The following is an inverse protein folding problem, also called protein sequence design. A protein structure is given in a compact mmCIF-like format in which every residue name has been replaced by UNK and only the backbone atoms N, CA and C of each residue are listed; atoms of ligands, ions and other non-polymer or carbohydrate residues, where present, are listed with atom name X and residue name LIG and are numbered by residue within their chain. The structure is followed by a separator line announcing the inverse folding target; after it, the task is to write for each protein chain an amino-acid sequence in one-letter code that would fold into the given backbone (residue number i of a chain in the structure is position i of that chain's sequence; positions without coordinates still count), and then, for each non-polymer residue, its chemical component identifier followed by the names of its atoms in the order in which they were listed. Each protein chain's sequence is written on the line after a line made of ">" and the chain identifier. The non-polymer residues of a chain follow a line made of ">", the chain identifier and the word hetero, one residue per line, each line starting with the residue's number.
data_IF_169912599954
#
_entry.id   IF_169912599954
#
_cell.length_a   1.000
_cell.length_b   1.000
_cell.length_c   1.000
_cell.angle_alpha   90.00
_cell.angle_beta   90.00
_cell.angle_gamma   90.00
#
_symmetry.space_group_name_H-M   'P 1'
#
loop_
_entity.id
_entity.type
_entity.pdbx_description
1 polymer ?
#
# COMPACT_ATOMS: atom_id res chain seq x y z
N UNK A 1 14.72 -2.03 10.95
CA UNK A 1 14.40 -1.92 11.80
C UNK A 1 13.47 -3.27 12.60
N UNK A 2 13.78 -4.43 13.29
CA UNK A 2 12.99 -5.37 13.44
C UNK A 2 11.00 -4.80 14.18
N UNK A 3 11.34 -3.46 14.69
CA UNK A 3 9.93 -2.84 15.59
C UNK A 3 9.28 -2.34 14.50
N UNK A 4 10.00 -2.01 12.68
CA UNK A 4 8.94 -1.70 12.01
C UNK A 4 8.10 -2.81 11.07
N UNK A 5 8.30 -4.34 11.03
CA UNK A 5 7.78 -5.37 10.87
C UNK A 5 6.31 -6.26 11.34
N UNK A 6 5.58 -6.25 11.04
CA UNK A 6 4.01 -6.79 11.81
C UNK A 6 4.48 -8.20 11.16
N UNK A 7 3.81 -9.04 11.53
CA UNK A 7 4.03 -10.49 11.17
C UNK A 7 2.23 -11.06 10.79
N UNK A 8 1.72 -11.55 9.99
CA UNK A 8 0.66 -11.87 9.69
C UNK A 8 0.42 -12.69 8.96
N UNK A 9 -0.65 -13.53 8.96
CA UNK A 9 -1.09 -14.58 8.09
C UNK A 9 -0.79 -15.17 6.57
N UNK A 10 -0.40 -13.67 6.07
CA UNK A 10 -0.55 -13.76 4.75
C UNK A 10 -0.26 -12.36 3.79
N UNK A 11 0.19 -12.08 2.87
CA UNK A 11 -0.41 -10.60 2.24
C UNK A 11 -1.95 -10.08 2.09
N UNK A 12 -3.06 -10.75 2.49
CA UNK A 12 -4.36 -10.82 2.27
C UNK A 12 -4.39 -9.29 3.29
N UNK A 13 -3.93 -10.36 4.80
CA UNK A 13 -4.38 -9.59 6.04
C UNK A 13 -3.60 -8.27 6.17
N UNK A 14 -2.15 -8.50 5.66
CA UNK A 14 -1.45 -7.42 5.45
C UNK A 14 -1.72 -6.05 4.90
N UNK A 15 -2.32 -6.66 3.63
CA UNK A 15 -2.97 -5.20 2.71
C UNK A 15 -3.94 -4.68 3.45
N UNK A 16 -5.12 -5.52 4.45
CA UNK A 16 -5.98 -4.80 5.29
C UNK A 16 -5.60 -4.14 6.13
N UNK A 17 -4.51 -4.89 6.97
CA UNK A 17 -4.15 -3.81 8.10
C UNK A 17 -3.50 -3.04 7.42
N UNK A 18 -2.72 -2.45 6.23
CA UNK A 18 -2.18 -1.34 6.17
C UNK A 18 -3.36 -0.05 5.45
N UNK A 19 -4.14 -0.65 4.61
CA UNK A 19 -5.06 0.29 4.49
C UNK A 19 -6.48 0.97 4.87
N UNK A 20 -6.85 -0.43 5.73
CA UNK A 20 -7.36 0.02 6.98
C UNK A 20 -6.76 1.04 8.21
N UNK A 21 -6.15 0.14 8.43
CA UNK A 21 -5.24 1.16 9.47
C UNK A 21 -5.12 1.97 9.30
N UNK A 22 -4.23 2.53 7.91
CA UNK A 22 -3.80 4.07 7.69
C UNK A 22 -4.86 5.05 8.09
N UNK A 23 -5.92 3.87 6.75
CA UNK A 23 -7.54 5.28 6.44
C UNK A 23 -8.03 5.65 7.99
N UNK A 24 -8.53 4.49 8.84
CA UNK A 24 -8.94 4.85 10.25
C UNK A 24 -8.14 5.84 10.94
N UNK A 25 -6.93 5.58 11.04
CA UNK A 25 -6.12 6.58 12.06
C UNK A 25 -5.95 8.01 11.60
N UNK A 26 -6.02 8.29 10.13
CA UNK A 26 -5.82 9.63 9.28
C UNK A 26 -7.64 9.83 9.60
N UNK A 27 -8.04 9.56 9.43
CA UNK A 27 -9.71 9.92 8.80
C UNK A 27 -10.10 11.38 9.30
N UNK A 28 -9.34 11.72 10.53
CA UNK A 28 -9.61 13.49 10.73
C UNK A 28 -8.70 14.13 9.90
N UNK A 29 -7.68 13.58 9.31
CA UNK A 29 -6.78 14.63 7.99
C UNK A 29 -7.88 14.60 6.53
N UNK A 30 -8.27 13.67 6.48
CA UNK A 30 -9.26 13.34 5.88
C UNK A 30 -9.81 12.20 5.25
N UNK A 31 -10.54 11.72 4.13
CA UNK A 31 -11.23 10.68 4.03
C UNK A 31 -10.97 10.06 2.21
N UNK A 32 -9.99 10.45 1.21
CA UNK A 32 -9.69 10.46 0.05
C UNK A 32 -8.56 9.78 -0.03
N UNK A 33 -8.84 8.25 -0.61
CA UNK A 33 -7.81 7.09 -1.19
C UNK A 33 -8.18 6.88 -2.45
N UNK A 34 -6.55 7.02 -2.85
CA UNK A 34 -6.18 6.18 -4.37
C UNK A 34 -5.57 5.24 -4.38
N UNK A 35 -6.21 4.01 -5.49
CA UNK A 35 -5.84 3.02 -5.97
C UNK A 35 -5.39 2.60 -7.64
N UNK A 36 -4.94 1.65 -7.96
CA UNK A 36 -5.15 1.53 -9.41
C UNK A 36 -6.18 0.32 -9.41
N UNK A 37 -6.98 0.71 -10.85
CA UNK A 37 -7.90 -0.48 -11.26
C UNK A 37 -7.26 -1.83 -10.99
N UNK A 38 -6.05 -1.84 -11.70
CA UNK A 38 -5.09 -3.49 -11.87
C UNK A 38 -4.71 -3.38 -10.97
N UNK A 39 -5.02 -3.58 -9.51
CA UNK A 39 -4.43 -4.18 -8.09
C UNK A 39 -5.01 -5.33 -8.48
N UNK A 40 -4.85 -5.77 -6.91
CA UNK A 40 -5.02 -7.38 -6.70
C UNK A 40 -6.35 -7.44 -5.83
N UNK A 41 -7.07 -8.36 -5.73
CA UNK A 41 -8.29 -8.21 -5.70
C UNK A 41 -9.00 -8.11 -4.05
N UNK A 42 -7.55 -7.95 -3.14
CA UNK A 42 -7.66 -8.03 -1.65
C UNK A 42 -7.56 -6.32 -1.19
N UNK A 43 -6.75 -5.87 -2.72
CA UNK A 43 -7.01 -4.45 -1.90
C UNK A 43 -7.88 -3.78 -2.66
N UNK A 44 -8.22 -4.24 -3.67
CA UNK A 44 -10.12 -3.64 -4.23
C UNK A 44 -11.12 -4.05 -2.98
N UNK A 45 -11.05 -4.85 -2.72
CA UNK A 45 -12.51 -5.53 -1.62
C UNK A 45 -12.23 -4.52 -0.67
N UNK A 46 -10.78 -3.99 0.28
CA UNK A 46 -10.43 -3.71 1.18
C UNK A 46 -11.34 -2.04 1.04
N UNK A 47 -10.65 -1.51 -0.33
CA UNK A 47 -11.00 0.04 -0.50
C UNK A 47 -12.84 -0.15 -1.03
N UNK A 48 -13.12 -0.76 -1.24
CA UNK A 48 -14.89 -0.81 -1.69
C UNK A 48 -15.26 -0.88 0.06
N UNK A 49 -14.61 -1.61 0.56
CA UNK A 49 -15.38 -1.98 2.37
C UNK A 49 -15.16 -0.28 2.84
N UNK A 50 -14.10 0.61 2.76
CA UNK A 50 -14.08 1.63 3.17
C UNK A 50 -14.30 2.94 3.00
N UNK A 51 -14.86 2.96 1.23
CA UNK A 51 -16.29 3.49 0.43
C UNK A 51 -17.99 3.12 1.59
N UNK A 52 -17.88 2.11 1.57
CA UNK A 52 -19.19 1.98 2.90
C UNK A 52 -19.02 2.36 4.20
N UNK A 53 -17.80 2.87 4.40
CA UNK A 53 -17.66 3.58 5.68
C UNK A 53 -17.11 5.21 5.71
N UNK A 54 -17.67 5.79 4.68
CA UNK A 54 -17.59 6.91 4.14
C UNK A 54 -16.57 7.01 3.56
N UNK A 55 -15.39 6.61 3.56
CA UNK A 55 -14.30 7.09 2.30
C UNK A 55 -14.70 7.70 0.75
N UNK A 56 -14.01 8.35 0.19
CA UNK A 56 -14.03 8.16 -1.12
C UNK A 56 -13.00 7.83 -1.79
N UNK A 57 -12.74 6.37 -2.72
CA UNK A 57 -11.84 6.21 -3.60
C UNK A 57 -11.63 6.54 -4.82
N UNK A 58 -10.96 6.84 -5.40
CA UNK A 58 -10.31 6.98 -6.59
C UNK A 58 -9.57 5.89 -7.19
N UNK A 59 -9.67 5.54 -8.50
CA UNK A 59 -9.42 4.07 -8.80
C UNK A 59 -9.04 4.24 -10.41
N UNK A 60 -7.96 4.66 -10.42
CA UNK A 60 -7.26 5.30 -11.37
C UNK A 60 -6.60 4.09 -12.51
N UNK A 61 -6.99 4.52 -14.03
CA UNK A 61 -6.16 3.48 -14.85
C UNK A 61 -4.85 3.84 -15.32
N UNK A 62 -4.54 2.75 -15.74
CA UNK A 62 -3.08 3.00 -15.96
C UNK A 62 -2.71 2.90 -17.62
N UNK A 63 -1.60 3.49 -18.22
CA UNK A 63 -1.36 3.81 -19.15
C UNK A 63 -1.50 2.16 -20.33
N UNK A 64 -1.36 1.83 -21.49
CA UNK A 64 -1.64 1.18 -22.61
C UNK A 64 0.02 0.12 -22.05
N UNK A 65 0.31 -0.05 -21.63
CA UNK A 65 2.10 0.16 -21.24
C UNK A 65 1.70 -0.83 -19.57
N UNK A 66 0.69 -0.76 -19.25
CA UNK A 66 0.11 -0.94 -17.78
C UNK A 66 1.26 0.11 -16.62
N UNK A 67 1.65 0.81 -17.19
CA UNK A 67 2.24 1.62 -16.01
C UNK A 67 1.54 3.07 -15.58
N UNK A 68 1.40 3.34 -14.11
CA UNK A 68 0.83 4.65 -13.80
C UNK A 68 1.18 5.57 -14.15
N UNK A 69 0.92 6.63 -15.52
CA UNK A 69 1.09 8.01 -15.57
C UNK A 69 1.19 8.95 -14.32
N UNK A 70 1.99 8.86 -13.85
CA UNK A 70 2.74 10.09 -12.63
C UNK A 70 2.01 11.53 -12.76
N UNK A 71 1.41 11.99 -14.08
CA UNK A 71 0.67 13.32 -14.02
C UNK A 71 -0.66 12.71 -13.81
N UNK A 72 -0.91 11.62 -14.49
CA UNK A 72 -2.34 11.07 -13.74
C UNK A 72 -2.83 11.26 -12.14
N UNK A 73 -1.88 10.56 -11.64
CA UNK A 73 -1.81 10.74 -10.52
C UNK A 73 -1.77 12.04 -9.51
N UNK A 74 -1.07 13.05 -9.83
CA UNK A 74 -0.90 14.32 -9.20
C UNK A 74 -2.15 14.85 -9.81
N UNK A 75 -2.86 14.92 -11.02
CA UNK A 75 -3.92 15.44 -10.75
C UNK A 75 -5.21 14.72 -10.09
N UNK A 76 -5.34 13.73 -9.33
CA UNK A 76 -6.03 12.94 -8.57
C UNK A 76 -6.10 13.45 -7.41
N UNK A 77 -4.95 13.98 -6.82
CA UNK A 77 -4.48 14.53 -5.24
C UNK A 77 -4.91 15.41 -5.14
N UNK A 78 -5.77 15.21 -3.74
CA UNK A 78 -6.40 16.10 -3.24
C UNK A 78 -5.82 16.50 -2.14
N UNK A 79 -6.35 17.82 -1.26
CA UNK A 79 -6.36 18.55 -0.04
C UNK A 79 -6.57 17.04 1.07
N UNK A 80 -7.61 16.23 1.31
CA UNK A 80 -8.04 15.91 1.79
C UNK A 80 -7.53 13.80 1.58
N UNK A 81 -6.60 13.62 0.49
CA UNK A 81 -6.10 12.71 0.07
C UNK A 81 -5.42 12.20 1.45
N UNK A 82 -5.32 11.08 2.12
CA UNK A 82 -4.22 10.59 3.02
C UNK A 82 -3.67 9.04 2.63
N UNK A 83 -3.87 8.74 1.61
CA UNK A 83 -3.44 7.01 1.39
C UNK A 83 -3.53 6.71 -0.22
N UNK A 84 -2.55 6.63 -0.74
CA UNK A 84 -2.26 6.01 -2.21
C UNK A 84 -1.60 4.51 -2.02
N UNK A 85 -2.27 3.95 -2.71
CA UNK A 85 -1.73 2.11 -2.51
C UNK A 85 -1.51 2.04 -3.91
N UNK A 86 -0.27 1.00 -4.29
CA UNK A 86 -0.03 0.67 -5.64
C UNK A 86 0.69 -0.46 -5.67
N UNK A 87 0.20 -1.68 -6.21
CA UNK A 87 0.89 -3.17 -6.68
C UNK A 87 2.29 -2.82 -6.79
N UNK A 88 3.66 -2.94 -6.31
CA UNK A 88 4.72 -2.85 -7.04
C UNK A 88 4.95 -3.55 -8.12
N UNK A 89 4.84 -5.14 -7.84
CA UNK A 89 5.00 -5.72 -9.67
C UNK A 89 3.93 -6.57 -10.00
N UNK A 90 2.99 -6.57 -10.91
CA UNK A 90 1.79 -7.45 -10.94
C UNK A 90 2.39 -8.47 -12.33
N UNK A 91 2.43 -9.53 -12.36
CA UNK A 91 2.97 -10.71 -12.58
C UNK A 91 1.93 -10.72 -14.00
N UNK A 92 0.31 -10.53 -14.11
CA UNK A 92 -0.30 -10.49 -14.98
C UNK A 92 -0.25 -10.01 -16.05
N UNK A 93 0.26 -8.50 -15.74
CA UNK A 93 0.58 -8.24 -17.14
C UNK A 93 2.06 -7.39 -17.27
N UNK A 94 2.67 -8.07 -16.96
CA UNK A 94 3.88 -7.79 -16.59
C UNK A 94 4.81 -6.61 -16.42
N UNK A 95 4.34 -6.17 -15.68
CA UNK A 95 4.39 -4.55 -14.92
C UNK A 95 5.50 -4.31 -13.41
N UNK A 96 6.22 -3.63 -13.98
CA UNK A 96 6.81 -3.27 -12.24
C UNK A 96 6.54 -1.77 -12.73
N UNK A 97 6.03 -1.12 -11.37
CA UNK A 97 5.66 0.03 -11.49
C UNK A 97 7.30 1.18 -10.24
N UNK A 98 6.86 2.15 -10.76
CA UNK A 98 8.48 2.99 -10.49
C UNK A 98 7.82 3.76 -9.14
N UNK A 99 7.75 2.84 -7.98
CA UNK A 99 7.58 3.06 -6.86
C UNK A 99 8.23 4.58 -6.12
N UNK A 100 9.46 4.45 -6.37
CA UNK A 100 10.45 5.31 -6.15
C UNK A 100 9.58 7.05 -6.36
N UNK A 101 9.14 7.44 -7.91
CA UNK A 101 8.79 8.26 -8.45
C UNK A 101 7.54 8.81 -7.47
N UNK A 102 6.66 7.36 -7.44
CA UNK A 102 5.35 7.37 -6.64
C UNK A 102 5.25 8.00 -5.51
N UNK A 103 6.05 7.28 -4.61
CA UNK A 103 6.51 7.23 -3.26
C UNK A 103 7.10 9.20 -2.84
N UNK A 104 8.07 9.37 -3.94
CA UNK A 104 8.44 10.89 -3.83
C UNK A 104 7.27 12.14 -3.67
N UNK A 105 6.11 11.73 -5.15
CA UNK A 105 5.25 12.21 -4.89
C UNK A 105 4.52 12.70 -3.91
N UNK A 106 4.26 11.58 -3.44
CA UNK A 106 3.10 11.64 -2.19
C UNK A 106 3.99 12.00 -0.80
N UNK A 107 4.84 11.95 -0.96
CA UNK A 107 5.89 12.11 0.67
C UNK A 107 5.63 13.81 0.30
N UNK A 108 6.06 14.46 -0.87
CA UNK A 108 5.86 15.94 -1.11
C UNK A 108 4.41 16.85 -0.90
N UNK A 109 3.48 15.64 -0.81
CA UNK A 109 2.13 16.46 -0.54
C UNK A 109 1.77 15.57 0.71
N UNK A 110 2.58 14.73 1.52
CA UNK A 110 2.22 14.81 3.26
C UNK A 110 1.08 13.32 3.18
N UNK A 111 1.24 12.69 2.40
CA UNK A 111 0.31 11.33 2.08
C UNK A 111 1.21 10.44 2.28
N UNK A 112 0.50 9.52 3.04
CA UNK A 112 0.62 8.18 2.91
C UNK A 112 0.91 7.17 1.70
N UNK A 113 1.79 6.68 1.66
CA UNK A 113 2.57 5.47 0.90
C UNK A 113 2.39 3.89 0.90
N UNK A 114 1.14 3.47 0.27
CA UNK A 114 1.34 1.81 0.66
C UNK A 114 1.62 0.95 -0.78
N UNK A 115 2.42 0.25 -0.37
CA UNK A 115 2.83 -0.65 -1.71
C UNK A 115 2.92 -2.23 -1.28
N UNK A 116 1.61 -2.78 -2.23
CA UNK A 116 1.49 -4.34 -2.02
C UNK A 116 3.12 -4.83 -3.06
N UNK A 117 3.96 -5.25 -2.17
CA UNK A 117 4.57 -6.07 -2.63
C UNK A 117 4.95 -7.39 -2.89
N UNK A 118 3.18 -8.58 -2.79
CA UNK A 118 3.72 -9.73 -2.82
C UNK A 118 4.09 -10.23 -3.37
N UNK A 119 4.08 -9.24 -4.87
CA UNK A 119 4.42 -11.02 -6.06
C UNK A 119 5.94 -10.19 -6.28
N UNK A 120 6.47 -9.08 -5.79
CA UNK A 120 7.95 -8.50 -6.07
C UNK A 120 9.04 -8.99 -5.22
N UNK A 121 8.38 -10.14 -3.66
CA UNK A 121 9.25 -10.64 -3.23
C UNK A 121 10.19 -11.64 -4.12
N UNK A 122 11.59 -11.44 -4.25
CA UNK A 122 12.80 -12.59 -5.18
C UNK A 122 12.90 -12.20 -6.15
N UNK A 123 12.21 -11.26 -6.57
CA UNK A 123 11.98 -10.74 -8.30
C UNK A 123 12.52 -9.51 -8.32
N UNK A 124 12.71 -8.15 -7.60
CA UNK A 124 13.29 -7.35 -7.44
C UNK A 124 14.10 -6.98 -6.06
N UNK A 125 14.67 -5.85 -6.13
CA UNK A 125 16.12 -5.71 -4.88
C UNK A 125 15.06 -4.16 -4.18
N UNK A 126 14.74 -4.64 -2.72
CA UNK A 126 13.78 -3.50 -2.02
C UNK A 126 15.18 -3.12 -1.48
N UNK A 127 14.95 -1.91 -1.18
CA UNK A 127 16.08 -1.51 -0.32
C UNK A 127 15.32 0.00 0.23
N UNK A 128 14.21 -0.35 1.76
CA UNK A 128 13.61 0.57 2.15
C UNK A 128 14.34 2.07 2.90
N UNK A 129 15.58 1.58 2.95
CA UNK A 129 16.43 2.38 3.73
C UNK A 129 15.84 4.20 2.40
N UNK A 130 16.10 3.18 1.07
CA UNK A 130 15.84 4.35 0.19
C UNK A 130 14.65 4.82 -0.31
N UNK A 131 13.82 4.01 -0.19
CA UNK A 131 12.70 4.44 -0.89
C UNK A 131 11.39 5.21 0.17
N UNK A 132 10.71 5.92 -0.64
CA UNK A 132 9.60 6.72 0.12
C UNK A 132 8.65 6.15 0.36
N UNK A 133 8.32 4.80 0.91
CA UNK A 133 7.35 4.01 1.24
C UNK A 133 7.55 4.10 3.10
N UNK A 134 5.63 4.19 3.14
CA UNK A 134 5.47 4.13 4.27
C UNK A 134 4.84 2.68 5.09
N UNK A 135 4.84 2.10 4.29
CA UNK A 135 3.68 0.74 4.24
C UNK A 135 4.28 0.00 3.01
N UNK A 136 4.71 -1.43 3.41
CA UNK A 136 4.83 -2.57 2.38
C UNK A 136 4.58 -3.11 2.71
N UNK A 137 3.33 -4.25 1.92
CA UNK A 137 2.73 -5.84 2.08
C UNK A 137 3.48 -6.28 1.31
N UNK A 138 3.69 -7.74 2.36
CA UNK A 138 5.03 -8.88 1.38
C UNK A 138 4.56 -9.90 2.14
N UNK A 139 4.80 -10.97 1.15
CA UNK A 139 4.22 -12.25 1.62
C UNK A 139 5.59 -13.39 1.12
N UNK A 140 5.43 -14.29 2.41
CA UNK A 140 6.51 -15.45 2.83
C UNK A 140 6.80 -16.62 1.90
N UNK A 141 5.38 -17.01 1.23
CA UNK A 141 5.40 -18.41 0.32
C UNK A 141 6.14 -17.99 -0.92
N UNK A 142 6.27 -16.93 -1.24
CA UNK A 142 6.76 -16.67 -3.05
C UNK A 142 8.30 -16.57 -2.93
N UNK A 143 8.55 -17.03 -1.42
CA UNK A 143 10.18 -17.04 -1.06
C UNK A 143 10.66 -17.48 -0.29
N UNK A 144 10.72 -18.89 -0.62
CA UNK A 144 10.93 -20.26 0.31
C UNK A 144 10.50 -20.29 2.20
N UNK A 145 9.51 -19.06 2.31
CA UNK A 145 9.03 -19.33 3.39
C UNK A 145 7.68 -20.28 3.81
N UNK A 146 7.85 -20.58 5.04
CA UNK A 146 6.06 -21.99 4.87
C UNK A 146 4.87 -20.50 4.49
N UNK A 147 4.18 -21.52 3.89
CA UNK A 147 2.89 -20.83 3.38
C UNK A 147 1.69 -20.50 4.34
N UNK A 148 1.25 -19.13 4.48
CA UNK A 148 0.31 -18.24 5.80
C UNK A 148 1.10 -17.77 6.43
N UNK A 149 2.39 -17.41 5.84
CA UNK A 149 3.17 -16.31 7.02
C UNK A 149 3.75 -14.92 5.43
N UNK A 150 3.08 -13.56 6.19
CA UNK A 150 3.24 -12.44 5.60
C UNK A 150 4.15 -11.69 6.77
N UNK A 151 3.99 -10.39 6.15
CA UNK A 151 4.33 -9.52 6.97
C UNK A 151 4.01 -8.10 6.28
N UNK A 152 3.57 -6.89 7.48
CA UNK A 152 3.39 -5.46 7.12
C UNK A 152 4.59 -4.55 7.53
N UNK A 153 5.58 -3.96 6.75
CA UNK A 153 6.22 -2.79 7.05
C UNK A 153 5.78 -1.92 7.16
N UNK A 154 5.79 -1.23 8.70
CA UNK A 154 5.26 0.20 8.88
C UNK A 154 6.89 0.93 9.52
N UNK A 155 6.83 2.28 8.24
CA UNK A 155 7.95 2.87 8.70
C UNK A 155 8.07 3.49 9.85
N UNK A 156 9.11 3.58 10.70
CA UNK A 156 9.06 4.46 11.83
C UNK A 156 10.00 5.80 11.83
N UNK A 157 10.46 6.08 10.75
CA UNK A 157 11.13 7.17 10.90
C UNK A 157 11.11 7.88 9.00
N UNK A 158 10.30 8.99 8.58
CA UNK A 158 9.22 9.53 9.80
C UNK A 158 8.26 8.11 10.25
N UNK A 159 7.67 8.45 11.32
CA UNK A 159 6.83 7.63 12.16
C UNK A 159 5.47 7.40 11.44
N UNK A 160 4.75 6.25 10.85
CA UNK A 160 3.62 5.75 10.35
C UNK A 160 2.85 5.19 11.19
N UNK A 161 1.82 5.67 11.68
CA UNK A 161 0.83 5.03 12.76
C UNK A 161 -0.20 4.50 12.04
N UNK A 162 -1.05 3.46 12.73
CA UNK A 162 -1.79 2.52 12.07
C UNK A 162 -2.99 1.95 12.87
N UNK A 163 -4.22 1.83 12.73
CA UNK A 163 -4.97 1.30 14.01
C UNK A 163 -4.95 -0.04 13.79
N UNK A 164 -5.07 -0.76 14.56
CA UNK A 164 -4.76 -2.40 15.27
C UNK A 164 -6.23 -2.69 14.35
N UNK A 165 -6.60 -4.03 13.49
CA UNK A 165 -7.99 -4.19 13.14
C UNK A 165 -8.20 -5.16 14.62
N UNK A 166 -7.16 -6.13 15.20
CA UNK A 166 -7.59 -6.97 16.18
C UNK A 166 -7.06 -6.59 17.33
N UNK A 167 -7.68 -6.41 18.32
CA UNK A 167 -7.67 -6.07 19.62
C UNK A 167 -7.75 -6.93 20.61
N UNK A 168 -6.72 -6.83 21.80
CA UNK A 168 -6.58 -8.27 22.49
C UNK A 168 -5.65 -8.77 22.39
N UNK A 169 -4.57 -8.66 21.65
CA UNK A 169 -3.23 -9.54 21.77
C UNK A 169 -1.80 -8.56 22.57
N UNK A 170 -1.73 -9.20 23.56
CA UNK A 170 -0.55 -8.34 24.36
C UNK A 170 0.74 -8.23 23.32
#
# INVERSE_FOLDING_TARGET
>A
DPREIVWTSGATESNNLAIKGAALFNKAKGRHLITLKTEHKAVLDTMRELEREGFEVTYLDVMGNGLLDLEVLKAALRPDTILVSVMHVNNEIGVIQDIAAIGALCRSRGILFHVDAAQASGKVVIDLSRLPVDLMSLSAHKTYGPKGIGALYVRRKPRVRIEALIHGGG
#
